data_IF_242389861831
#
_entry.id   IF_242389861831
#
_cell.length_a   1.000
_cell.length_b   1.000
_cell.length_c   1.000
_cell.angle_alpha   90.00
_cell.angle_beta   90.00
_cell.angle_gamma   90.00
#
_symmetry.space_group_name_H-M   'P 1'
#
loop_
_entity.id
_entity.type
_entity.pdbx_description
1 polymer ?
#
# COMPACT_ATOMS: atom_id res chain seq x y z
N UNK A 1 19.77 6.24 4.49
CA UNK A 1 18.75 6.75 4.00
C UNK A 1 17.77 7.80 3.84
N UNK A 2 17.95 8.49 2.49
CA UNK A 2 16.98 9.45 2.57
C UNK A 2 15.40 8.89 2.66
N UNK A 3 14.68 10.55 3.43
CA UNK A 3 13.53 10.33 3.73
C UNK A 3 12.63 9.77 2.88
N UNK A 4 12.77 9.27 1.65
CA UNK A 4 11.93 9.74 0.27
C UNK A 4 12.60 8.12 0.00
N UNK A 5 13.59 7.65 -0.04
CA UNK A 5 13.55 5.90 0.10
C UNK A 5 12.76 5.55 1.31
N UNK A 6 13.16 5.61 2.45
CA UNK A 6 12.68 5.02 3.79
C UNK A 6 11.06 4.96 3.42
N UNK A 7 10.55 5.89 2.83
CA UNK A 7 8.73 5.86 3.31
C UNK A 7 8.68 5.22 1.88
N UNK A 8 9.17 5.24 0.84
CA UNK A 8 9.42 4.43 -0.83
C UNK A 8 9.16 2.86 0.01
N UNK A 9 10.36 2.62 0.72
CA UNK A 9 10.25 1.19 0.92
C UNK A 9 9.68 0.74 2.01
N UNK A 10 9.26 1.73 2.93
CA UNK A 10 7.93 0.87 3.55
C UNK A 10 6.63 1.13 3.14
N UNK A 11 6.25 1.73 2.48
CA UNK A 11 4.82 1.63 1.31
C UNK A 11 4.80 0.40 1.11
N UNK A 12 6.44 0.04 0.07
CA UNK A 12 6.27 -0.91 -0.76
C UNK A 12 6.25 -2.51 -0.28
N UNK A 13 6.53 -2.32 1.12
CA UNK A 13 6.40 -3.46 2.35
C UNK A 13 5.33 -4.02 2.38
N UNK A 14 4.45 -2.60 2.86
CA UNK A 14 3.09 -2.96 2.99
C UNK A 14 2.13 -3.52 1.90
N UNK A 15 2.34 -2.96 0.77
CA UNK A 15 1.73 -3.51 -0.53
C UNK A 15 2.08 -4.70 -1.24
N UNK A 16 3.21 -5.37 -0.23
CA UNK A 16 3.31 -6.48 -0.45
C UNK A 16 3.26 -7.44 1.04
N UNK A 17 2.78 -7.04 1.86
CA UNK A 17 2.24 -7.44 3.04
C UNK A 17 1.05 -8.02 2.91
N UNK A 18 0.36 -7.02 1.90
CA UNK A 18 -1.00 -6.93 2.05
C UNK A 18 -1.50 -7.90 0.73
N UNK A 19 -0.89 -7.75 -0.35
CA UNK A 19 -1.51 -8.89 -1.44
C UNK A 19 -1.10 -10.14 -1.38
N UNK A 20 0.79 -10.28 -0.32
CA UNK A 20 0.56 -11.88 0.04
C UNK A 20 -0.56 -12.03 1.34
N UNK A 21 -1.15 -11.56 2.03
CA UNK A 21 -2.32 -11.38 2.73
C UNK A 21 -4.14 -11.77 2.27
N UNK A 22 -3.89 -11.08 0.54
CA UNK A 22 -5.28 -10.77 -0.05
C UNK A 22 -5.01 -12.50 -0.65
N UNK A 23 -3.69 -12.78 -1.15
CA UNK A 23 -3.68 -14.02 -2.33
C UNK A 23 -4.13 -15.42 -1.34
N UNK A 24 -3.43 -15.31 0.06
CA UNK A 24 -3.47 -16.23 0.89
C UNK A 24 -5.03 -16.38 1.25
N UNK A 25 -5.75 -15.23 1.68
CA UNK A 25 -7.28 -15.24 2.00
C UNK A 25 -7.82 -16.00 0.68
N UNK A 26 -7.69 -15.38 -0.39
CA UNK A 26 -8.20 -15.81 -1.78
C UNK A 26 -8.54 -16.89 -2.17
N UNK A 27 -7.33 -17.76 -1.76
CA UNK A 27 -6.52 -19.07 -1.63
C UNK A 27 -7.33 -20.26 -0.79
N UNK A 28 -7.26 -19.61 0.00
CA UNK A 28 -8.10 -20.11 1.36
C UNK A 28 -9.54 -20.72 1.40
N UNK A 29 -9.93 -19.48 0.85
CA UNK A 29 -11.31 -19.24 0.35
C UNK A 29 -11.89 -20.04 -0.33
N UNK A 30 -10.79 -20.33 -1.65
CA UNK A 30 -11.28 -21.40 -2.66
C UNK A 30 -10.99 -22.63 -1.81
N UNK A 31 -10.07 -23.36 -1.11
CA UNK A 31 -9.61 -24.37 -1.02
C UNK A 31 -10.46 -24.62 0.17
N UNK A 32 -10.86 -24.18 0.79
CA UNK A 32 -11.95 -24.76 2.20
C UNK A 32 -13.22 -23.92 2.08
N UNK A 33 -14.56 -24.62 1.07
CA UNK A 33 -15.14 -23.75 0.58
C UNK A 33 -16.57 -23.59 1.77
N UNK A 34 -16.20 -24.94 2.56
CA UNK A 34 -17.64 -25.40 3.66
C UNK A 34 -16.60 -24.91 4.39
N UNK A 35 -16.19 -24.51 5.27
CA UNK A 35 -15.27 -23.32 6.56
C UNK A 35 -15.65 -22.25 6.08
N UNK A 36 -16.09 -21.82 4.77
CA UNK A 36 -16.02 -20.18 4.42
C UNK A 36 -17.35 -19.80 4.48
N UNK A 37 -18.18 -18.23 4.96
CA UNK A 37 -19.12 -17.89 4.46
C UNK A 37 -19.17 -17.95 3.08
N UNK A 38 -20.01 -17.96 2.43
CA UNK A 38 -20.67 -17.51 0.91
C UNK A 38 -20.15 -15.88 0.68
N UNK A 39 -20.48 -14.87 1.54
CA UNK A 39 -19.42 -13.90 1.21
C UNK A 39 -18.02 -13.61 1.59
N UNK A 40 -17.81 -14.68 2.02
CA UNK A 40 -16.04 -14.59 2.08
C UNK A 40 -15.29 -13.84 0.98
N UNK A 41 -15.41 -14.25 -0.54
CA UNK A 41 -14.94 -13.40 -1.60
C UNK A 41 -15.13 -12.19 -1.75
N UNK A 42 -16.72 -12.05 -1.06
CA UNK A 42 -17.22 -10.14 -1.44
C UNK A 42 -16.57 -9.50 -0.64
N UNK A 43 -16.74 -9.98 1.25
CA UNK A 43 -16.01 -9.71 1.88
C UNK A 43 -14.21 -9.42 1.56
N UNK A 44 -13.76 -10.34 1.57
CA UNK A 44 -11.71 -10.35 1.15
C UNK A 44 -11.80 -9.32 0.06
N UNK A 45 -12.83 -9.23 -1.23
CA UNK A 45 -12.53 -7.99 -2.27
C UNK A 45 -12.78 -6.98 -1.99
N UNK A 46 -14.17 -6.60 -0.90
CA UNK A 46 -14.17 -5.19 -0.59
C UNK A 46 -13.01 -4.68 0.20
N UNK A 47 -12.79 -5.83 1.42
CA UNK A 47 -11.56 -4.99 2.64
C UNK A 47 -10.54 -4.87 1.46
N UNK A 48 -10.09 -5.72 0.95
CA UNK A 48 -8.79 -5.85 -0.15
C UNK A 48 -8.60 -4.70 -0.58
N UNK A 49 -9.71 -4.43 -1.85
CA UNK A 49 -9.62 -3.12 -2.84
C UNK A 49 -9.74 -1.80 -1.87
N UNK A 50 -10.16 -1.85 -0.68
CA UNK A 50 -10.52 -0.79 0.49
C UNK A 50 -8.88 -0.43 1.00
N UNK A 51 -8.54 -1.14 1.03
CA UNK A 51 -6.90 -1.35 1.90
C UNK A 51 -5.70 -1.09 0.80
N UNK A 52 -5.99 -1.65 -0.73
CA UNK A 52 -4.73 -1.38 -1.69
C UNK A 52 -5.06 -0.03 -2.09
N UNK A 53 -7.12 0.44 -2.13
CA UNK A 53 -7.33 1.99 -2.35
C UNK A 53 -6.46 2.80 -1.45
N UNK A 54 -6.42 2.57 -0.02
CA UNK A 54 -6.21 3.12 0.71
C UNK A 54 -4.37 3.21 1.68
N UNK A 55 -3.71 2.73 0.85
CA UNK A 55 -2.64 2.59 0.98
C UNK A 55 -1.98 3.16 -0.66
N UNK A 56 -2.68 2.97 -1.92
CA UNK A 56 -2.30 3.72 -2.96
C UNK A 56 -2.48 5.33 -2.62
N UNK A 57 -3.91 5.68 -2.09
CA UNK A 57 -3.65 7.09 -1.66
C UNK A 57 -3.04 7.76 -1.05
N UNK A 58 -2.47 7.08 0.31
CA UNK A 58 -1.36 7.22 1.18
C UNK A 58 -0.62 7.50 0.27
N UNK A 59 0.40 6.56 -0.77
CA UNK A 59 1.27 6.55 -1.17
C UNK A 59 1.58 7.68 -2.36
N UNK A 60 0.50 8.02 -2.83
CA UNK A 60 0.63 9.22 -3.95
C UNK A 60 0.62 11.01 -3.14
N UNK A 61 0.04 10.30 -1.76
CA UNK A 61 0.08 11.60 -1.03
C UNK A 61 0.98 11.92 -0.57
N UNK A 62 2.11 10.58 0.06
CA UNK A 62 3.33 10.66 0.73
C UNK A 62 4.34 11.30 -0.56
N UNK A 63 3.90 10.73 -1.83
CA UNK A 63 5.01 10.84 -3.13
C UNK A 63 4.75 12.56 -3.49
N UNK A 64 3.47 13.21 -3.33
CA UNK A 64 3.11 15.11 -3.68
C UNK A 64 4.26 15.34 -2.34
N UNK A 65 3.97 15.10 -1.18
CA UNK A 65 4.70 15.48 0.00
C UNK A 65 6.22 15.49 -0.28
N UNK A 66 7.01 14.40 -0.85
CA UNK A 66 8.20 14.05 -0.89
C UNK A 66 8.75 14.76 -2.39
N UNK A 67 7.89 14.93 -3.41
CA UNK A 67 8.17 15.71 -4.26
C UNK A 67 8.23 17.05 -3.62
N UNK A 68 7.54 17.86 -2.63
CA UNK A 68 7.39 19.38 -2.18
C UNK A 68 8.59 19.41 -1.63
N UNK A 69 9.25 18.62 -1.19
CA UNK A 69 10.18 18.33 0.02
C UNK A 69 11.74 18.54 -0.85
N UNK A 70 11.74 17.78 -1.86
CA UNK A 70 12.59 17.99 -2.53
C UNK A 70 12.69 19.29 -3.63
N UNK A 71 11.99 19.57 -4.17
CA UNK A 71 11.73 21.29 -4.33
C UNK A 71 12.33 21.75 -3.80
N UNK A 72 12.03 22.32 -2.32
CA UNK A 72 12.35 22.69 -1.20
C UNK A 72 14.09 22.63 -1.01
N UNK A 73 14.63 21.21 -1.00
CA UNK A 73 16.01 20.96 -0.82
C UNK A 73 16.66 21.35 -2.10
N UNK A 74 16.11 21.21 -3.06
CA UNK A 74 16.83 21.82 -4.26
C UNK A 74 17.27 23.32 -4.22
N UNK A 75 16.26 23.93 -3.93
CA UNK A 75 15.72 25.26 -3.82
C UNK A 75 17.05 25.79 -2.78
N UNK A 76 16.84 25.29 -1.90
CA UNK A 76 17.82 25.77 -0.80
C UNK A 76 19.57 25.88 -0.78
N UNK A 77 19.28 24.36 -1.99
CA UNK A 77 20.74 24.10 -2.14
C UNK A 77 21.78 24.98 -3.58
N UNK A 78 20.43 25.30 -4.36
CA UNK A 78 20.82 26.79 -5.58
C UNK A 78 20.95 27.61 -5.01
N UNK A 79 20.76 28.08 -3.02
CA UNK A 79 20.74 29.58 -2.79
C UNK A 79 21.66 30.02 -1.48
N UNK A 80 22.51 28.99 -1.73
CA UNK A 80 23.98 28.88 -1.10
C UNK A 80 25.12 28.68 -1.93
#
# INVERSE_FOLDING_TARGET
MSKKERVALVTVIIEAALAGLWWYLASYGMANPDHVTADFQQVVGQTMGTAMGAVLGIGVMLFFVAARYDRKTIENKMRH
#
